data_IF_375864172246
#
_entry.id   IF_375864172246
#
_cell.length_a   1.000
_cell.length_b   1.000
_cell.length_c   1.000
_cell.angle_alpha   90.00
_cell.angle_beta   90.00
_cell.angle_gamma   90.00
#
_symmetry.space_group_name_H-M   'P 1'
#
loop_
_entity.id
_entity.type
_entity.pdbx_description
1 polymer ?
#
# COMPACT_ATOMS: atom_id res chain seq x y z
N UNK A 1 4.79 10.66 -6.08
CA UNK A 1 4.61 9.13 -6.48
C UNK A 1 5.43 8.64 -7.47
N UNK A 2 6.94 9.01 -6.82
CA UNK A 2 7.69 8.53 -7.80
C UNK A 2 8.42 7.09 -7.41
N UNK A 3 7.73 6.46 -6.49
CA UNK A 3 8.34 4.88 -6.31
C UNK A 3 7.93 3.81 -5.88
N UNK A 4 7.03 3.71 -6.90
CA UNK A 4 6.35 2.79 -7.15
C UNK A 4 7.06 1.21 -8.00
N UNK A 5 7.90 0.71 -7.07
CA UNK A 5 8.94 -0.37 -7.22
C UNK A 5 9.08 -1.27 -8.49
N UNK A 6 9.03 -0.82 -9.56
CA UNK A 6 9.21 -1.77 -10.49
C UNK A 6 10.16 -2.89 -10.95
N UNK A 7 11.36 -2.27 -11.04
CA UNK A 7 13.16 -2.07 -10.96
C UNK A 7 13.62 -2.59 -9.83
N UNK A 8 14.30 -3.98 -9.72
CA UNK A 8 15.19 -4.48 -8.30
C UNK A 8 16.23 -4.31 -9.04
N UNK A 9 17.32 -3.33 -8.17
CA UNK A 9 18.75 -2.48 -8.48
C UNK A 9 19.61 -3.92 -7.23
N UNK A 10 20.22 -3.49 -7.80
CA UNK A 10 21.87 -4.78 -6.92
C UNK A 10 21.84 -4.31 -5.49
N UNK A 11 21.27 -2.89 -4.84
CA UNK A 11 20.89 -2.06 -3.46
C UNK A 11 19.60 -2.73 -3.32
N UNK A 12 18.42 -3.00 -4.27
CA UNK A 12 17.66 -3.10 -3.38
C UNK A 12 16.63 -5.02 -3.94
N UNK A 13 17.61 -5.35 -3.17
CA UNK A 13 17.74 -7.07 -2.94
C UNK A 13 15.82 -7.84 -2.63
N UNK A 14 15.15 -6.92 -2.23
CA UNK A 14 13.88 -7.01 -1.69
C UNK A 14 12.86 -6.76 -1.96
N UNK A 15 11.93 -7.00 -2.41
CA UNK A 15 11.09 -7.40 -4.15
C UNK A 15 9.56 -6.50 -3.22
N UNK A 16 9.29 -7.34 -1.79
CA UNK A 16 8.14 -7.26 -0.47
C UNK A 16 8.36 -8.01 0.67
N UNK A 17 8.24 -7.68 1.55
CA UNK A 17 8.39 -8.56 3.07
C UNK A 17 7.33 -8.49 3.76
N UNK A 18 7.16 -9.56 4.61
CA UNK A 18 6.29 -9.52 6.10
C UNK A 18 6.87 -9.52 7.17
N UNK A 19 6.58 -9.03 7.74
CA UNK A 19 7.65 -8.72 9.17
C UNK A 19 6.19 -8.84 10.24
N UNK A 20 6.49 -9.83 11.57
CA UNK A 20 6.01 -9.33 12.88
C UNK A 20 6.95 -8.15 13.52
N UNK A 21 6.79 -7.39 14.18
CA UNK A 21 6.94 -5.78 14.75
C UNK A 21 6.48 -6.16 16.11
N UNK A 22 7.56 -5.83 16.82
CA UNK A 22 6.83 -4.93 18.12
C UNK A 22 6.56 -3.63 18.04
N UNK A 23 6.02 -2.49 18.31
CA UNK A 23 6.07 -0.87 18.00
C UNK A 23 6.82 -0.76 19.79
N UNK A 24 7.18 0.09 19.74
CA UNK A 24 8.03 0.59 21.29
C UNK A 24 7.82 1.78 21.42
N UNK A 25 7.59 2.95 20.73
CA UNK A 25 7.61 4.18 21.06
C UNK A 25 6.36 4.61 19.41
N UNK A 26 5.55 5.31 19.81
CA UNK A 26 4.96 6.42 18.61
C UNK A 26 4.99 7.66 18.96
N UNK A 27 5.44 8.30 18.40
CA UNK A 27 6.23 10.06 18.27
C UNK A 27 5.04 10.91 17.94
N UNK A 28 4.24 10.57 16.99
CA UNK A 28 3.24 11.23 16.46
C UNK A 28 1.97 10.92 16.46
N UNK A 29 1.46 11.49 17.38
CA UNK A 29 -0.26 11.42 17.97
C UNK A 29 -1.01 11.58 16.43
N UNK A 30 -2.15 10.56 15.28
CA UNK A 30 -2.80 11.06 14.62
C UNK A 30 -4.23 10.88 14.84
N UNK A 31 -5.07 11.82 14.09
CA UNK A 31 -6.52 11.21 14.54
C UNK A 31 -7.23 10.84 14.08
N UNK A 32 -6.81 9.89 12.69
CA UNK A 32 -6.18 8.71 12.08
C UNK A 32 -5.30 7.99 12.13
N UNK A 33 -4.99 7.20 12.99
CA UNK A 33 -4.16 6.44 13.56
C UNK A 33 -4.09 5.31 12.20
N UNK A 34 -3.00 4.70 11.78
CA UNK A 34 -2.41 3.51 10.56
C UNK A 34 -2.34 2.23 11.40
N UNK A 35 -1.93 2.50 13.35
CA UNK A 35 -2.13 1.19 14.09
C UNK A 35 -2.93 0.54 14.12
N UNK A 36 -3.46 -0.70 13.70
CA UNK A 36 -4.82 -1.21 14.11
C UNK A 36 -4.25 -2.17 15.40
N UNK A 37 -5.13 -2.40 16.47
CA UNK A 37 -4.88 -3.11 17.36
C UNK A 37 -6.41 -4.02 17.05
N UNK A 38 -6.51 -5.49 17.92
CA UNK A 38 -7.51 -6.21 17.86
C UNK A 38 -7.32 -6.37 19.05
N UNK A 39 -8.65 -6.38 19.66
CA UNK A 39 -9.72 -7.19 20.98
C UNK A 39 -10.26 -7.79 20.75
N UNK A 40 -11.46 -8.39 22.04
CA UNK A 40 -12.41 -8.99 21.67
C UNK A 40 -13.86 -8.53 21.01
N UNK A 41 -13.74 -7.05 20.89
CA UNK A 41 -15.00 -5.88 20.24
C UNK A 41 -14.62 -6.02 18.65
N UNK A 42 -13.27 -5.47 18.56
CA UNK A 42 -12.68 -5.45 17.05
C UNK A 42 -11.35 -5.12 16.71
N UNK A 43 -11.66 -4.65 15.28
CA UNK A 43 -10.27 -3.42 14.77
C UNK A 43 -10.22 -2.06 15.15
N UNK A 44 -9.21 -2.07 16.26
CA UNK A 44 -9.60 -0.28 16.39
C UNK A 44 -7.99 0.32 16.17
N UNK A 45 -8.21 1.24 15.63
CA UNK A 45 -6.99 2.14 14.92
C UNK A 45 -6.83 2.96 16.45
N UNK A 46 -5.24 3.14 16.80
CA UNK A 46 -5.10 3.42 17.82
C UNK A 46 -3.19 4.13 17.80
N UNK A 47 -3.27 4.97 18.86
CA UNK A 47 -1.67 5.36 18.69
C UNK A 47 -1.04 4.58 20.07
N UNK A 48 -1.07 3.50 20.03
CA UNK A 48 -0.64 2.88 21.42
C UNK A 48 1.04 1.73 20.68
N UNK A 49 1.25 1.36 21.33
CA UNK A 49 2.00 0.46 21.38
C UNK A 49 1.32 -0.97 21.32
N UNK A 50 1.53 -1.69 20.11
CA UNK A 50 1.05 -3.39 19.74
C UNK A 50 2.38 -3.71 19.13
N UNK A 51 2.03 -4.96 18.96
CA UNK A 51 3.04 -6.05 18.39
C UNK A 51 2.18 -6.09 17.41
N UNK A 52 2.14 -6.29 16.19
CA UNK A 52 1.56 -6.42 14.87
C UNK A 52 2.20 -7.02 13.58
N UNK A 53 1.47 -7.38 12.98
CA UNK A 53 2.30 -8.04 11.19
C UNK A 53 2.15 -7.19 10.16
N UNK A 54 3.01 -6.98 9.52
CA UNK A 54 3.03 -5.54 8.63
C UNK A 54 3.75 -6.00 7.46
N UNK A 55 3.36 -5.34 6.08
CA UNK A 55 4.36 -5.73 4.70
C UNK A 55 4.69 -4.75 4.54
N UNK A 56 5.71 -4.22 3.83
CA UNK A 56 7.00 -3.16 3.53
C UNK A 56 5.20 -1.30 2.96
N UNK A 57 4.92 -1.63 3.01
CA UNK A 57 4.54 -0.60 2.64
C UNK A 57 3.59 0.29 3.92
N UNK A 58 2.73 -1.05 5.02
CA UNK A 58 2.62 -0.39 5.86
C UNK A 58 3.58 0.52 7.22
N UNK A 59 4.25 -0.80 6.63
CA UNK A 59 5.80 -0.37 7.73
C UNK A 59 6.37 0.81 7.67
N UNK A 60 6.78 1.22 5.93
CA UNK A 60 7.35 2.78 5.58
C UNK A 60 5.97 3.84 5.82
N UNK A 61 4.93 3.29 5.54
CA UNK A 61 3.68 4.33 6.48
C UNK A 61 3.57 4.66 7.52
N UNK A 62 3.61 3.51 8.40
CA UNK A 62 4.00 4.15 9.69
C UNK A 62 5.37 4.73 10.04
N UNK A 63 6.47 4.49 10.07
CA UNK A 63 7.83 5.21 10.06
C UNK A 63 7.08 6.73 9.43
N UNK A 64 7.23 7.24 8.18
CA UNK A 64 7.03 8.49 8.03
C UNK A 64 5.79 9.08 8.37
N UNK A 65 4.57 8.93 9.25
CA UNK A 65 3.67 9.53 9.31
C UNK A 65 3.72 9.34 10.94
N UNK A 66 4.08 8.67 11.30
CA UNK A 66 3.51 7.99 12.79
C UNK A 66 5.04 8.45 13.82
N UNK A 67 6.17 7.72 12.64
CA UNK A 67 7.40 7.98 13.13
C UNK A 67 7.54 7.11 14.42
N UNK A 68 7.40 5.68 14.14
CA UNK A 68 7.54 4.71 15.12
C UNK A 68 8.66 4.59 15.14
N UNK A 69 9.00 3.92 16.50
CA UNK A 69 10.16 3.12 17.07
C UNK A 69 9.97 1.34 17.59
N UNK A 70 10.07 0.33 16.56
CA UNK A 70 10.30 -0.76 16.39
C UNK A 70 11.10 -1.58 16.21
N UNK A 71 11.15 -2.86 16.82
CA UNK A 71 11.77 -4.12 16.87
C UNK A 71 11.50 -5.20 15.72
N UNK A 72 12.36 -5.34 14.97
CA UNK A 72 11.28 -6.84 14.02
C UNK A 72 11.55 -8.01 14.91
N UNK A 73 10.91 -9.03 15.04
CA UNK A 73 10.57 -10.38 15.75
C UNK A 73 11.03 -11.33 14.65
N UNK A 74 10.45 -11.24 13.60
CA UNK A 74 10.18 -12.58 12.65
C UNK A 74 9.86 -11.63 11.54
N UNK A 75 10.20 -12.45 10.00
CA UNK A 75 9.39 -12.46 8.97
C UNK A 75 9.95 -13.29 7.85
N UNK A 76 9.02 -13.40 6.77
CA UNK A 76 9.59 -13.92 5.66
C UNK A 76 9.77 -12.30 4.06
N UNK A 77 10.65 -12.46 3.63
CA UNK A 77 10.92 -11.58 2.62
C UNK A 77 11.32 -12.50 1.48
N UNK A 78 10.88 -11.48 -0.05
CA UNK A 78 10.86 -12.34 -1.47
C UNK A 78 12.14 -11.73 -1.69
N UNK A 79 12.72 -11.89 -3.34
CA UNK A 79 13.90 -11.59 -3.71
C UNK A 79 13.47 -11.64 -4.99
N UNK A 80 13.62 -11.00 -5.97
CA UNK A 80 13.66 -10.99 -7.65
C UNK A 80 12.61 -9.99 -8.27
N UNK A 81 12.44 -10.05 -9.74
CA UNK A 81 11.23 -8.71 -10.39
C UNK A 81 10.05 -9.36 -9.54
N UNK A 82 9.27 -7.83 -9.28
CA UNK A 82 7.49 -8.05 -9.65
C UNK A 82 7.27 -8.31 -10.95
N UNK A 83 5.44 -9.27 -11.18
CA UNK A 83 5.35 -9.44 -12.28
C UNK A 83 4.66 -7.95 -12.46
N UNK A 84 4.38 -7.86 -13.46
CA UNK A 84 4.19 -6.78 -13.99
C UNK A 84 2.13 -7.42 -14.74
N UNK A 85 2.40 -8.58 -15.03
CA UNK A 85 1.20 -8.68 -15.51
C UNK A 85 -0.72 -8.52 -15.14
N UNK A 86 -0.23 -8.55 -14.06
CA UNK A 86 -1.90 -7.50 -13.71
C UNK A 86 -1.98 -5.97 -14.06
N UNK A 87 -1.03 -5.56 -13.81
CA UNK A 87 -0.86 -3.83 -14.30
C UNK A 87 -0.89 -3.55 -15.90
N UNK A 88 -0.47 -4.87 -16.63
CA UNK A 88 -0.95 -4.69 -17.94
C UNK A 88 -2.24 -4.99 -18.33
N UNK A 89 -2.71 -5.95 -17.60
CA UNK A 89 -4.30 -6.75 -17.75
C UNK A 89 -5.07 -5.15 -17.19
N UNK A 90 -5.07 -4.92 -16.01
CA UNK A 90 -5.42 -3.38 -15.58
C UNK A 90 -5.84 -2.12 -16.78
N UNK A 91 -4.57 -1.96 -17.44
CA UNK A 91 -4.01 -0.97 -18.66
C UNK A 91 -5.14 -1.26 -19.56
N UNK A 92 -5.35 -2.43 -19.82
CA UNK A 92 -6.07 -2.79 -20.98
C UNK A 92 -7.43 -1.87 -20.39
N UNK A 93 -7.94 -2.42 -19.52
CA UNK A 93 -9.09 -2.38 -19.14
C UNK A 93 -9.18 -0.88 -18.67
N UNK A 94 -8.50 -0.31 -18.16
CA UNK A 94 -8.86 1.22 -18.44
C UNK A 94 -8.79 1.91 -19.48
N UNK A 95 -8.17 1.29 -20.70
CA UNK A 95 -7.93 1.63 -22.19
C UNK A 95 -9.09 1.76 -22.54
N UNK A 96 -9.57 0.49 -22.70
CA UNK A 96 -11.24 0.32 -23.15
C UNK A 96 -12.32 1.07 -22.59
N UNK A 97 -12.50 1.44 -20.91
CA UNK A 97 -13.08 2.45 -19.87
C UNK A 97 -12.97 3.67 -20.80
N UNK A 98 -11.79 4.04 -21.32
CA UNK A 98 -11.97 5.16 -21.69
C UNK A 98 -12.08 5.56 -22.94
N UNK A 99 -11.96 4.65 -23.93
CA UNK A 99 -12.69 4.72 -25.44
C UNK A 99 -14.10 4.72 -25.02
N UNK A 100 -14.76 4.03 -24.38
CA UNK A 100 -16.48 3.89 -24.10
C UNK A 100 -16.79 5.18 -23.63
N UNK A 101 -16.27 5.87 -22.74
CA UNK A 101 -16.47 6.92 -22.33
C UNK A 101 -16.63 8.23 -23.51
N UNK A 102 -15.49 8.17 -24.60
CA UNK A 102 -15.48 9.04 -25.60
C UNK A 102 -16.56 8.54 -26.54
N UNK A 103 -17.09 7.52 -26.57
CA UNK A 103 -17.97 7.25 -27.53
C UNK A 103 -19.69 7.62 -27.44
N UNK A 104 -20.06 7.83 -25.70
CA UNK A 104 -21.04 8.01 -25.49
C UNK A 104 -20.86 9.10 -25.18
N UNK A 105 -19.65 10.14 -24.81
CA UNK A 105 -20.27 11.82 -25.18
C UNK A 105 -20.08 12.11 -26.45
N UNK A 106 -19.41 11.35 -27.45
CA UNK A 106 -19.46 11.91 -28.90
C UNK A 106 -21.42 11.13 -29.24
N UNK A 107 -21.68 10.55 -29.07
CA UNK A 107 -23.07 10.41 -28.98
C UNK A 107 -23.79 11.22 -28.40
N UNK A 108 -23.67 11.44 -27.33
CA UNK A 108 -24.49 12.83 -26.60
C UNK A 108 -24.31 13.88 -27.34
N UNK A 109 -22.99 14.25 -28.14
CA UNK A 109 -23.30 14.96 -28.83
C UNK A 109 -24.26 15.29 -30.11
N UNK A 110 -23.86 14.48 -30.61
CA UNK A 110 -24.84 14.51 -31.98
C UNK A 110 -26.06 14.62 -31.86
N UNK A 111 -26.50 13.40 -30.96
CA UNK A 111 -28.25 13.57 -30.64
C UNK A 111 -28.93 15.12 -29.53
N UNK A 112 -28.01 15.51 -29.69
CA UNK A 112 -28.61 17.48 -28.94
C UNK A 112 -27.98 18.44 -29.64
N UNK A 113 -27.93 18.14 -31.40
CA UNK A 113 -28.15 19.08 -32.55
C UNK A 113 -29.28 18.24 -33.67
#
# INVERSE_FOLDING_TARGET
>A
MLEQQLEPTNERYISAFIVDIEISKVNKHLHFPNITKKDNKGNHNVNEFCTMRVDNVMLENMIKFQQIEFNIIRGYYWTGCKSNMFSNEIEKIYNLRYQLKKKVIHYKTIINY
#
